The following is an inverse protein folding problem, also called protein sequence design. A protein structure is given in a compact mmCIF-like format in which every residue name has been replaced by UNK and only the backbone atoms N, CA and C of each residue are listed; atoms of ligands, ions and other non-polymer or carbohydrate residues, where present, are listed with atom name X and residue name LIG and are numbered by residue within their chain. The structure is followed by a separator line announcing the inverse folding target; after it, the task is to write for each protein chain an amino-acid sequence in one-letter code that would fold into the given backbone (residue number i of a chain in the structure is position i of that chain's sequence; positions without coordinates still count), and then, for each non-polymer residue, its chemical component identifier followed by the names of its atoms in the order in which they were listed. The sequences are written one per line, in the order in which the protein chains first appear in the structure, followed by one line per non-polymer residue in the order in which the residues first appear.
data_IF_494882428345
#
_entry.id   IF_494882428345
#
_cell.length_a   1.000
_cell.length_b   1.000
_cell.length_c   1.000
_cell.angle_alpha   90.00
_cell.angle_beta   90.00
_cell.angle_gamma   90.00
#
_symmetry.space_group_name_H-M   'P 1'
#
loop_
_entity.id
_entity.type
_entity.pdbx_description
1 polymer ?
#
# COMPACT_ATOMS: atom_id res chain seq x y z
N UNK A 1 23.01 -6.52 23.76
CA UNK A 1 22.66 -5.41 22.66
C UNK A 1 22.78 -6.81 21.58
N UNK A 2 21.32 -7.24 20.95
CA UNK A 2 21.62 -7.81 19.59
C UNK A 2 22.30 -7.51 18.47
N UNK A 3 23.06 -8.38 17.78
CA UNK A 3 23.75 -7.63 16.65
C UNK A 3 22.81 -7.54 15.26
N UNK A 4 22.40 -6.52 14.88
CA UNK A 4 21.26 -6.05 13.53
C UNK A 4 22.11 -6.29 12.54
N UNK A 5 21.58 -7.05 11.15
CA UNK A 5 22.60 -6.51 9.71
C UNK A 5 21.60 -6.38 9.34
N UNK A 6 21.95 -5.29 8.24
CA UNK A 6 20.97 -4.62 7.09
C UNK A 6 21.31 -5.39 6.16
N UNK A 7 20.55 -6.17 5.20
CA UNK A 7 21.22 -6.95 4.07
C UNK A 7 20.11 -6.08 2.64
N UNK A 8 20.68 -5.42 1.84
CA UNK A 8 20.31 -5.10 0.36
C UNK A 8 19.34 -6.30 0.42
N UNK A 9 17.94 -5.77 -0.20
CA UNK A 9 17.58 -6.76 -0.97
C UNK A 9 18.14 -7.41 -2.51
N UNK A 10 17.99 -8.76 -2.83
CA UNK A 10 18.23 -9.33 -3.87
C UNK A 10 17.03 -10.15 -4.39
N UNK A 11 17.40 -10.63 -5.68
CA UNK A 11 15.78 -11.12 -6.14
C UNK A 11 16.13 -12.80 -5.92
N UNK A 12 16.84 -13.79 -5.60
CA UNK A 12 17.50 -14.72 -4.60
C UNK A 12 16.56 -15.13 -3.49
N UNK A 13 16.59 -13.34 -2.63
CA UNK A 13 15.40 -13.03 -1.47
C UNK A 13 13.87 -13.23 -1.52
N UNK A 14 13.31 -13.63 -2.35
CA UNK A 14 11.94 -13.38 -2.85
C UNK A 14 11.27 -13.69 -1.69
N UNK A 15 11.07 -15.22 -2.03
CA UNK A 15 10.51 -16.05 -1.14
C UNK A 15 11.11 -15.73 0.14
N UNK A 16 12.26 -15.57 0.92
CA UNK A 16 12.11 -15.34 2.01
C UNK A 16 11.46 -13.88 2.31
N UNK A 17 11.47 -12.93 1.83
CA UNK A 17 10.60 -11.53 1.64
C UNK A 17 9.50 -11.93 2.34
N UNK A 18 8.93 -12.38 1.03
CA UNK A 18 7.55 -13.01 0.97
C UNK A 18 7.06 -13.72 1.83
N UNK A 19 7.51 -14.43 2.66
CA UNK A 19 7.22 -15.43 3.88
C UNK A 19 7.49 -15.07 4.75
N UNK A 20 8.12 -13.59 5.10
CA UNK A 20 8.29 -12.66 6.30
C UNK A 20 7.21 -11.84 6.43
N UNK A 21 6.64 -11.38 5.26
CA UNK A 21 5.67 -10.02 5.11
C UNK A 21 4.58 -10.70 5.27
N UNK A 22 3.99 -12.36 4.82
CA UNK A 22 3.28 -13.12 5.05
C UNK A 22 2.69 -13.21 6.67
N UNK A 23 3.65 -13.05 7.72
CA UNK A 23 3.48 -13.30 8.92
C UNK A 23 3.69 -11.78 10.06
N UNK A 24 4.04 -11.35 9.02
CA UNK A 24 4.22 -9.92 9.73
C UNK A 24 3.03 -9.18 10.80
N UNK A 25 3.57 -8.48 11.35
CA UNK A 25 2.19 -7.90 12.28
C UNK A 25 1.80 -6.82 11.04
N UNK A 26 2.40 -6.06 10.12
CA UNK A 26 1.49 -4.40 10.04
C UNK A 26 1.97 -5.11 8.00
N UNK A 27 2.80 -5.80 7.65
CA UNK A 27 2.52 -6.73 6.42
C UNK A 27 1.69 -6.73 5.69
N UNK A 28 1.40 -6.52 4.23
CA UNK A 28 0.36 -6.26 3.58
C UNK A 28 0.65 -7.06 1.53
N UNK A 29 -0.33 -7.41 1.31
CA UNK A 29 0.22 -7.92 0.01
C UNK A 29 0.51 -6.99 -0.57
N UNK A 30 0.22 -5.43 -0.86
CA UNK A 30 1.14 -4.85 -1.34
C UNK A 30 2.67 -4.56 -1.44
N UNK A 31 3.12 -5.13 -0.21
CA UNK A 31 4.90 -5.65 -0.01
C UNK A 31 5.29 -6.55 -0.25
N UNK A 32 4.51 -7.51 -0.91
CA UNK A 32 5.09 -8.60 -1.41
C UNK A 32 5.45 -8.24 -2.70
N UNK A 33 6.61 -8.99 -3.04
CA UNK A 33 7.58 -8.91 -4.33
C UNK A 33 6.95 -8.98 -5.30
N UNK A 34 5.50 -9.84 -5.58
CA UNK A 34 4.63 -9.95 -6.48
C UNK A 34 3.77 -8.73 -7.03
N UNK A 35 3.67 -8.15 -5.87
CA UNK A 35 2.95 -6.32 -6.10
C UNK A 35 4.20 -5.42 -6.43
N UNK A 36 5.29 -5.65 -5.58
CA UNK A 36 6.20 -4.29 -5.41
C UNK A 36 7.25 -4.09 -7.13
N UNK A 37 7.36 -5.65 -7.50
CA UNK A 37 8.16 -5.88 -9.11
C UNK A 37 7.49 -5.23 -9.76
N UNK A 38 6.15 -5.01 -10.04
CA UNK A 38 4.90 -4.51 -11.05
C UNK A 38 5.61 -3.32 -11.85
N UNK A 39 6.07 -2.83 -11.11
CA UNK A 39 6.62 -1.19 -11.28
C UNK A 39 8.18 -0.82 -10.92
N UNK A 40 9.00 -2.23 -11.38
CA UNK A 40 10.34 -2.32 -10.55
C UNK A 40 11.15 -1.16 -11.84
N UNK A 41 10.74 -1.00 -13.13
CA UNK A 41 11.36 -0.09 -13.92
C UNK A 41 11.35 1.35 -13.44
N UNK A 42 10.32 1.81 -12.23
CA UNK A 42 10.48 3.27 -12.42
C UNK A 42 10.67 3.32 -11.29
N UNK A 43 11.56 2.43 -10.10
CA UNK A 43 12.15 3.06 -8.86
C UNK A 43 13.50 1.71 -8.74
N UNK A 44 14.55 2.50 -8.38
CA UNK A 44 15.88 2.48 -7.69
C UNK A 44 15.61 1.66 -6.65
N UNK A 45 14.96 0.21 -6.23
CA UNK A 45 14.92 -0.60 -5.18
C UNK A 45 16.13 -0.45 -3.96
N UNK A 46 15.65 0.13 -2.80
CA UNK A 46 16.80 0.16 -1.59
C UNK A 46 16.07 -0.68 -0.72
N UNK A 47 15.50 -1.46 -0.99
CA UNK A 47 14.96 -2.50 -0.02
C UNK A 47 15.66 -3.59 0.96
N UNK A 48 15.71 -3.33 2.26
CA UNK A 48 16.56 -3.86 2.95
C UNK A 48 15.87 -5.09 3.99
N UNK A 49 16.53 -6.32 4.22
CA UNK A 49 16.06 -7.04 5.25
C UNK A 49 16.65 -6.89 6.61
N UNK A 50 16.07 -6.69 7.58
CA UNK A 50 16.70 -6.68 8.84
C UNK A 50 17.17 -8.57 9.38
N UNK A 51 18.39 -8.43 9.86
CA UNK A 51 18.54 -10.04 10.31
C UNK A 51 18.73 -9.97 11.56
N UNK A 52 19.09 -10.70 12.80
CA UNK A 52 19.37 -11.49 14.05
C UNK A 52 18.93 -12.77 14.10
N UNK A 53 20.62 -13.31 14.70
CA UNK A 53 20.47 -14.63 14.86
C UNK A 53 20.14 -15.36 13.71
N UNK A 54 21.10 -15.02 12.73
CA UNK A 54 20.24 -15.70 11.41
C UNK A 54 18.68 -15.87 10.92
N UNK A 55 18.09 -14.81 11.66
CA UNK A 55 16.54 -15.09 11.31
C UNK A 55 15.86 -13.53 10.61
N UNK A 56 15.17 -13.29 9.83
CA UNK A 56 14.53 -12.08 9.65
C UNK A 56 13.59 -11.33 10.53
N UNK A 57 13.91 -10.49 11.00
CA UNK A 57 13.22 -9.86 11.70
C UNK A 57 12.47 -9.11 10.98
N UNK A 58 12.67 -8.04 10.15
CA UNK A 58 12.13 -7.21 10.04
C UNK A 58 12.39 -6.80 8.16
N UNK A 59 11.79 -6.34 7.72
CA UNK A 59 12.04 -5.99 6.33
C UNK A 59 11.49 -4.28 5.80
N UNK A 60 12.00 -3.68 5.23
CA UNK A 60 11.93 -2.61 5.11
C UNK A 60 12.23 -2.09 3.17
N UNK A 61 10.54 -1.73 2.72
CA UNK A 61 10.37 -1.66 1.55
C UNK A 61 10.94 0.03 1.00
N UNK A 62 11.90 -0.43 0.31
CA UNK A 62 12.41 1.40 -0.25
C UNK A 62 13.21 1.65 -1.54
N UNK A 63 13.01 2.33 -1.98
CA UNK A 63 13.48 3.55 -3.17
C UNK A 63 14.75 4.75 -2.88
N UNK A 64 15.29 4.45 -3.92
CA UNK A 64 15.94 5.61 -4.22
C UNK A 64 15.18 7.26 -4.66
N UNK A 65 15.29 8.08 -3.60
CA UNK A 65 14.59 9.62 -4.32
C UNK A 65 15.61 10.34 -4.05
N UNK A 66 16.38 10.73 -5.31
CA UNK A 66 17.09 11.95 -5.09
C UNK A 66 18.74 11.99 -4.18
N UNK A 67 18.60 12.48 -3.12
CA UNK A 67 19.93 12.37 -1.97
C UNK A 67 19.54 11.54 -0.80
N UNK A 68 18.15 10.91 -0.96
CA UNK A 68 17.53 9.98 0.25
C UNK A 68 16.67 9.23 0.09
N UNK A 69 16.42 8.10 0.73
CA UNK A 69 15.56 6.88 0.50
C UNK A 69 14.02 7.16 1.11
N UNK A 70 13.11 6.58 0.32
CA UNK A 70 11.53 6.27 0.91
C UNK A 70 11.17 5.37 1.25
N UNK A 71 10.42 5.20 2.08
CA UNK A 71 9.37 3.61 2.34
C UNK A 71 8.49 3.35 1.04
N UNK A 72 9.23 3.26 -0.33
CA UNK A 72 8.20 2.86 -1.40
C UNK A 72 7.10 3.63 -2.01
N UNK A 73 7.31 5.15 -2.47
CA UNK A 73 6.76 6.01 -3.12
C UNK A 73 5.41 5.40 -3.85
N UNK A 74 5.60 3.96 -4.57
CA UNK A 74 4.65 3.04 -5.32
C UNK A 74 3.82 2.56 -4.87
N UNK A 75 3.87 2.65 -3.19
CA UNK A 75 3.27 1.87 -2.87
C UNK A 75 2.03 2.85 -2.02
N UNK A 76 0.67 2.23 -1.63
CA UNK A 76 0.08 3.22 -0.98
C UNK A 76 0.34 3.70 0.38
N UNK A 77 1.19 3.11 0.76
CA UNK A 77 1.94 3.02 2.13
C UNK A 77 3.10 1.89 2.36
N UNK A 78 4.17 2.31 3.06
CA UNK A 78 5.50 1.17 3.33
C UNK A 78 5.67 0.98 4.96
N UNK A 79 7.01 1.78 5.10
CA UNK A 79 7.53 1.38 6.73
C UNK A 79 8.53 0.08 6.65
N UNK A 80 8.53 0.36 7.75
CA UNK A 80 9.10 -1.06 8.42
C UNK A 80 8.29 -2.25 8.64
N UNK A 81 8.47 -3.46 8.40
CA UNK A 81 7.38 -4.20 8.26
C UNK A 81 7.81 -5.41 9.80
N UNK A 82 7.36 -5.68 10.82
CA UNK A 82 8.24 -6.53 12.04
C UNK A 82 7.31 -7.91 12.23
N UNK A 83 8.11 -8.48 13.10
CA UNK A 83 7.33 -9.73 13.19
C UNK A 83 6.26 -9.33 14.54
N UNK A 84 5.52 -10.43 14.45
CA UNK A 84 3.95 -10.34 15.66
C UNK A 84 4.28 -9.91 16.95
N UNK A 85 5.68 -10.76 17.60
CA UNK A 85 6.30 -10.70 19.21
C UNK A 85 6.71 -9.56 19.22
N UNK A 86 7.56 -8.60 18.29
CA UNK A 86 8.13 -7.66 18.45
C UNK A 86 8.10 -6.63 19.28
N UNK A 87 9.02 -6.43 20.23
CA UNK A 87 8.69 -5.42 21.23
C UNK A 87 9.20 -3.66 20.78
N UNK A 88 8.31 -2.34 21.03
CA UNK A 88 8.94 -1.50 20.52
C UNK A 88 10.67 -1.16 20.56
N UNK A 89 11.15 -1.10 22.05
CA UNK A 89 12.13 -1.36 22.15
C UNK A 89 12.85 -2.12 20.51
N UNK A 90 12.80 -2.56 20.07
CA UNK A 90 13.63 -3.87 18.95
C UNK A 90 13.02 -3.08 17.39
N UNK A 91 12.48 -2.44 17.42
CA UNK A 91 11.94 -1.72 16.35
C UNK A 91 12.28 -0.47 16.55
N UNK A 92 12.37 0.02 17.62
CA UNK A 92 13.27 1.64 17.78
C UNK A 92 14.78 1.25 17.20
N UNK A 93 15.41 -0.04 17.58
CA UNK A 93 16.75 -0.22 17.17
C UNK A 93 16.97 -1.06 15.98
N UNK A 94 15.75 -1.74 14.99
CA UNK A 94 16.00 -1.70 13.69
C UNK A 94 15.61 -0.62 13.20
N UNK A 95 15.08 0.63 13.42
CA UNK A 95 15.04 2.06 12.84
C UNK A 95 15.92 2.66 12.90
N UNK A 96 16.55 3.18 14.16
CA UNK A 96 18.43 3.74 14.28
C UNK A 96 18.91 2.62 13.03
N UNK A 97 19.31 1.66 13.21
CA UNK A 97 19.89 1.03 12.18
C UNK A 97 19.92 1.10 11.26
N UNK A 98 18.72 0.59 10.26
CA UNK A 98 18.50 1.48 8.90
C UNK A 98 18.45 2.87 8.53
N UNK A 99 18.65 3.93 9.67
CA UNK A 99 19.19 5.24 9.59
C UNK A 99 20.85 5.48 9.10
N UNK A 100 21.10 4.38 10.10
CA UNK A 100 22.83 4.24 9.92
C UNK A 100 23.39 3.70 8.65
N UNK A 101 22.43 2.61 8.54
CA UNK A 101 23.13 1.64 6.99
C UNK A 101 22.45 2.72 5.98
N UNK A 102 21.58 3.64 5.74
CA UNK A 102 21.39 4.66 4.42
C UNK A 102 22.22 5.58 4.74
N UNK A 103 22.55 6.21 5.90
CA UNK A 103 23.72 7.14 6.46
C UNK A 103 24.83 6.98 5.52
N UNK A 104 25.30 5.44 6.01
CA UNK A 104 26.57 4.97 5.50
C UNK A 104 26.84 4.56 4.52
N UNK A 105 25.70 4.34 3.47
CA UNK A 105 25.08 4.38 1.88
C UNK A 105 25.46 5.72 1.09
N UNK A 106 25.33 6.73 1.97
CA UNK A 106 25.61 7.99 1.29
C UNK A 106 24.50 8.96 1.04
N UNK A 107 23.19 8.11 1.69
CA UNK A 107 21.89 8.68 1.84
C UNK A 107 22.06 9.69 2.80
N UNK A 108 20.45 10.49 2.70
CA UNK A 108 20.80 12.21 3.87
C UNK A 108 20.02 12.47 4.08
N UNK A 109 18.39 11.54 4.18
CA UNK A 109 17.30 11.16 4.16
C UNK A 109 16.39 9.91 4.22
N UNK A 110 15.84 9.74 5.36
CA UNK A 110 14.60 8.76 5.60
C UNK A 110 13.20 9.29 5.19
N UNK A 111 12.46 9.20 4.16
CA UNK A 111 11.01 9.57 4.10
C UNK A 111 10.23 7.78 4.19
N UNK A 112 9.84 8.50 5.28
CA UNK A 112 8.44 7.15 5.81
C UNK A 112 7.25 7.42 5.80
N UNK A 113 6.66 6.33 5.38
CA UNK A 113 5.56 6.18 5.54
C UNK A 113 4.48 5.37 6.03
N UNK A 114 4.14 5.61 6.94
CA UNK A 114 3.88 4.24 7.90
C UNK A 114 2.51 3.62 7.07
N UNK A 115 2.21 1.91 7.62
CA UNK A 115 1.03 1.63 7.55
C UNK A 115 -0.10 1.82 8.35
N UNK A 116 -0.94 2.19 7.76
CA UNK A 116 -2.38 3.01 8.34
C UNK A 116 -2.80 1.20 9.30
N UNK A 117 -2.82 1.65 11.12
CA UNK A 117 -3.02 0.26 11.97
C UNK A 117 -4.63 -0.47 11.08
N UNK A 118 -5.52 0.40 10.72
CA UNK A 118 -6.71 -0.74 9.98
C UNK A 118 -6.32 -1.73 8.78
N UNK A 119 -4.82 -1.66 8.25
CA UNK A 119 -4.61 -2.69 7.60
C UNK A 119 -3.66 -3.56 8.58
N UNK A 120 -3.37 -3.07 10.01
CA UNK A 120 -2.34 -3.95 10.50
C UNK A 120 -3.21 -5.19 10.73
N UNK A 121 -2.64 -6.70 10.70
CA UNK A 121 -2.74 -7.84 11.21
C UNK A 121 -3.05 -7.62 12.60
N UNK A 122 -2.43 -6.80 13.53
CA UNK A 122 -2.51 -6.70 14.99
C UNK A 122 -2.51 -5.18 15.20
N UNK A 123 -3.19 -4.67 15.34
CA UNK A 123 -3.20 -3.05 15.80
C UNK A 123 -2.03 -2.52 16.63
N UNK A 124 -0.86 -1.89 15.77
CA UNK A 124 0.45 -1.27 16.91
C UNK A 124 0.85 -0.04 16.44
N UNK A 125 1.21 0.50 16.85
CA UNK A 125 2.29 1.55 16.65
C UNK A 125 3.49 2.21 17.10
N UNK A 126 4.05 0.49 17.05
CA UNK A 126 5.61 0.74 17.65
C UNK A 126 6.60 1.32 16.73
N UNK A 127 6.26 1.71 15.59
CA UNK A 127 7.21 2.36 14.22
C UNK A 127 6.73 3.60 14.55
N UNK A 128 5.35 3.98 14.98
CA UNK A 128 5.60 5.66 15.26
C UNK A 128 5.95 6.02 16.60
N UNK A 129 6.04 5.35 17.28
CA UNK A 129 6.95 5.74 19.03
C UNK A 129 8.15 5.65 18.54
N UNK A 130 8.59 4.48 17.76
CA UNK A 130 10.22 4.48 17.46
C UNK A 130 10.11 5.58 16.43
N UNK A 131 9.69 5.96 15.83
CA UNK A 131 10.13 7.52 14.83
C UNK A 131 9.84 8.82 15.81
N UNK A 132 9.20 8.71 16.81
CA UNK A 132 9.54 10.07 17.70
C UNK A 132 10.34 9.85 18.64
N UNK A 133 10.88 8.69 19.26
CA UNK A 133 11.75 8.41 20.15
C UNK A 133 13.21 8.93 19.14
N UNK A 134 13.50 8.87 17.67
CA UNK A 134 14.48 8.52 17.01
C UNK A 134 14.67 10.38 16.16
N UNK A 135 13.35 11.35 17.08
CA UNK A 135 13.44 12.46 16.66
C UNK A 135 12.60 13.25 14.72
N UNK A 136 12.37 12.30 14.58
CA UNK A 136 11.96 11.99 13.14
C UNK A 136 10.63 12.86 13.11
N UNK A 137 10.68 13.88 12.09
CA UNK A 137 9.58 15.30 11.82
C UNK A 137 8.27 14.66 11.03
N UNK A 138 7.60 14.85 11.30
CA UNK A 138 6.13 14.38 10.95
C UNK A 138 5.92 15.67 10.11
N UNK A 139 5.59 15.50 8.74
CA UNK A 139 6.14 16.22 7.33
C UNK A 139 4.76 16.18 6.32
N UNK A 140 3.53 15.12 6.96
CA UNK A 140 2.27 14.72 6.26
C UNK A 140 1.63 13.69 7.11
N UNK A 141 0.34 14.64 7.40
CA UNK A 141 -0.75 13.71 7.78
C UNK A 141 -1.80 13.71 6.83
N UNK A 142 -2.70 12.58 6.54
CA UNK A 142 -4.01 12.38 5.41
C UNK A 142 -4.93 12.36 6.20
N UNK A 143 -6.06 12.63 6.22
CA UNK A 143 -7.26 12.23 6.40
C UNK A 143 -8.13 11.27 5.44
N UNK A 144 -8.36 9.51 5.79
CA UNK A 144 -8.90 8.60 5.16
C UNK A 144 -10.73 8.31 6.01
N UNK A 145 -11.65 8.54 5.18
CA UNK A 145 -12.86 8.08 5.73
C UNK A 145 -12.88 6.53 5.85
N UNK A 146 -13.27 6.40 6.45
CA UNK A 146 -13.67 4.69 7.01
C UNK A 146 -15.01 4.37 7.38
N UNK A 147 -15.32 3.49 6.80
CA UNK A 147 -16.87 2.83 6.42
C UNK A 147 -16.66 1.18 7.76
N UNK A 148 -17.34 1.13 8.53
CA UNK A 148 -17.25 0.08 9.34
C UNK A 148 -17.89 -1.03 8.59
N UNK A 149 -17.87 -2.79 8.86
CA UNK A 149 -18.10 -3.45 8.77
C UNK A 149 -20.15 -3.77 8.93
N UNK A 150 -20.29 -3.23 9.59
CA UNK A 150 -21.98 -3.20 9.93
C UNK A 150 -22.49 -1.77 9.18
N UNK A 151 -21.55 -1.39 8.26
CA UNK A 151 -21.78 -0.40 7.71
C UNK A 151 -22.11 1.57 7.95
N UNK A 152 -22.10 2.20 7.19
CA UNK A 152 -21.86 3.80 7.41
C UNK A 152 -22.90 4.33 8.39
N UNK A 153 -23.76 3.75 8.87
CA UNK A 153 -24.60 3.97 10.24
C UNK A 153 -25.23 4.80 9.08
N UNK A 154 -25.78 6.05 9.45
CA UNK A 154 -26.60 6.91 8.65
C UNK A 154 -26.53 7.40 7.50
N UNK A 155 -26.69 7.01 6.33
CA UNK A 155 -26.56 6.97 4.99
C UNK A 155 -27.57 8.41 4.74
N UNK A 156 -26.69 9.52 4.27
CA UNK A 156 -27.31 10.82 4.24
C UNK A 156 -27.92 10.82 2.82
N UNK A 157 -29.59 11.83 3.20
CA UNK A 157 -30.35 12.19 1.94
C UNK A 157 -29.91 12.47 0.71
N UNK A 158 -29.04 12.87 0.54
CA UNK A 158 -28.92 13.32 -1.01
C UNK A 158 -28.25 11.75 -1.14
N UNK A 159 -27.67 10.85 -1.03
CA UNK A 159 -26.99 9.65 -1.01
C UNK A 159 -28.21 8.55 -1.43
N UNK A 160 -29.07 8.32 -0.49
CA UNK A 160 -30.57 7.47 -0.66
C UNK A 160 -31.06 8.24 -1.79
N UNK A 161 -31.33 9.72 -2.24
CA UNK A 161 -31.99 10.36 -3.70
C UNK A 161 -31.21 9.72 -4.85
N UNK A 162 -29.83 10.06 -4.51
CA UNK A 162 -29.08 9.07 -5.62
C UNK A 162 -29.08 7.83 -5.72
N UNK A 163 -29.27 6.78 -5.08
CA UNK A 163 -29.62 5.68 -5.09
C UNK A 163 -31.00 5.17 -5.86
N UNK A 164 -31.67 6.11 -5.07
CA UNK A 164 -33.03 6.06 -5.78
C UNK A 164 -33.40 6.19 -7.80
N UNK A 165 -32.38 7.91 -7.60
CA UNK A 165 -32.39 7.69 -8.84
C UNK A 165 -31.69 7.04 -9.90
N UNK A 166 -30.88 6.28 -9.41
CA UNK A 166 -29.71 5.45 -10.14
C UNK A 166 -30.89 3.92 -10.28
N UNK A 167 -31.59 3.72 -9.50
CA UNK A 167 -32.21 2.19 -10.01
C UNK A 167 -33.56 2.63 -10.86
N UNK A 168 -34.17 4.21 -10.42
CA UNK A 168 -35.25 4.26 -11.38
C UNK A 168 -34.54 4.22 -12.88
N UNK A 169 -33.35 4.51 -12.63
CA UNK A 169 -32.38 4.46 -14.57
C UNK A 169 -32.19 2.83 -14.60
N UNK A 170 -32.51 2.25 -13.89
CA UNK A 170 -31.92 0.51 -14.72
C UNK A 170 -29.90 0.73 -14.75
N UNK A 171 -29.83 1.57 -13.48
CA UNK A 171 -28.51 1.50 -13.69
C UNK A 171 -27.85 0.00 -12.84
N UNK A 172 -27.09 -0.58 -13.45
CA UNK A 172 -26.67 -1.89 -12.55
C UNK A 172 -24.88 -2.40 -12.46
N UNK A 173 -24.92 -2.73 -11.45
CA UNK A 173 -23.73 -2.57 -10.73
C UNK A 173 -23.55 -4.19 -10.92
N UNK A 174 -22.01 -4.10 -12.04
CA UNK A 174 -21.48 -5.20 -12.21
C UNK A 174 -19.72 -5.33 -11.66
N UNK A 175 -19.46 -6.59 -11.36
CA UNK A 175 -18.29 -6.90 -11.04
C UNK A 175 -17.51 -7.53 -12.09
N UNK A 176 -16.18 -7.09 -12.85
CA UNK A 176 -15.81 -7.66 -14.30
C UNK A 176 -14.81 -7.10 -14.48
N UNK A 177 -13.85 -7.82 -15.30
CA UNK A 177 -12.20 -7.04 -16.04
C UNK A 177 -12.61 -6.36 -17.36
N UNK A 178 -13.30 -5.30 -16.89
CA UNK A 178 -13.72 -4.05 -18.34
C UNK A 178 -12.65 -3.19 -18.34
N UNK A 179 -11.51 -3.51 -18.46
CA UNK A 179 -10.18 -2.51 -18.04
C UNK A 179 -10.34 -1.52 -19.00
N UNK A 180 -10.35 -1.64 -19.76
CA UNK A 180 -10.43 -1.04 -21.41
C UNK A 180 -11.24 0.57 -20.70
N UNK A 181 -12.50 0.08 -20.68
CA UNK A 181 -13.85 1.49 -20.75
C UNK A 181 -13.85 2.14 -19.10
N UNK A 182 -13.25 0.99 -18.01
CA UNK A 182 -12.59 1.86 -17.15
C UNK A 182 -11.36 2.46 -17.47
N UNK A 183 -9.94 2.20 -18.21
CA UNK A 183 -9.34 3.59 -18.35
C UNK A 183 -9.66 4.67 -18.75
N UNK A 184 -10.38 4.33 -19.98
CA UNK A 184 -10.87 5.62 -20.45
C UNK A 184 -12.09 6.38 -19.68
N UNK A 185 -12.51 5.77 -19.08
CA UNK A 185 -13.39 6.44 -17.93
C UNK A 185 -12.73 7.92 -17.01
N UNK A 186 -11.76 6.89 -16.22
CA UNK A 186 -10.43 7.28 -15.45
C UNK A 186 -9.68 8.25 -16.20
N UNK A 187 -9.75 8.56 -17.13
CA UNK A 187 -8.73 8.93 -17.84
C UNK A 187 -9.20 10.04 -18.24
N UNK A 188 -10.69 10.55 -18.75
CA UNK A 188 -11.88 11.28 -18.77
C UNK A 188 -12.31 12.61 -18.05
N UNK A 189 -11.65 11.53 -16.47
CA UNK A 189 -12.17 12.12 -15.06
C UNK A 189 -11.09 12.83 -14.49
N UNK A 190 -10.08 12.28 -14.89
CA UNK A 190 -8.54 12.32 -14.38
C UNK A 190 -7.82 13.99 -15.06
N UNK A 191 -8.10 14.48 -16.16
CA UNK A 191 -8.17 15.06 -17.08
C UNK A 191 -8.68 16.52 -16.50
N UNK A 192 -9.79 16.57 -16.43
CA UNK A 192 -10.24 17.60 -15.69
C UNK A 192 -9.32 18.32 -14.40
N UNK A 193 -8.54 17.26 -13.65
CA UNK A 193 -8.00 18.22 -12.84
C UNK A 193 -6.01 17.78 -12.95
N UNK A 194 -5.98 18.42 -14.33
CA UNK A 194 -5.11 18.04 -15.20
C UNK A 194 -3.82 16.85 -14.92
N UNK A 195 -4.68 15.75 -14.72
CA UNK A 195 -4.05 14.32 -14.22
C UNK A 195 -4.04 13.64 -15.12
N UNK A 196 -3.08 11.96 -14.78
CA UNK A 196 -3.56 10.86 -15.93
C UNK A 196 -3.21 9.92 -14.86
N UNK A 197 -4.29 8.79 -15.06
CA UNK A 197 -3.72 7.55 -14.53
C UNK A 197 -2.38 6.94 -13.87
N UNK A 198 -2.10 7.25 -13.13
CA UNK A 198 -0.81 6.22 -12.63
C UNK A 198 -0.65 4.68 -12.89
N UNK A 199 -1.78 3.92 -13.20
CA UNK A 199 -0.93 2.48 -13.94
C UNK A 199 -2.01 2.44 -15.60
N UNK A 200 -1.08 1.89 -15.77
CA UNK A 200 -1.74 1.37 -17.43
C UNK A 200 -3.07 0.48 -17.48
N UNK A 201 -2.95 0.18 -18.66
CA UNK A 201 -4.61 -0.82 -18.47
C UNK A 201 -3.37 -2.30 -18.44
N UNK A 202 -1.91 -2.57 -18.76
CA UNK A 202 -1.07 -3.67 -19.04
C UNK A 202 -0.80 -3.70 -17.57
N UNK A 203 -0.89 -2.77 -17.03
CA UNK A 203 -0.13 -3.04 -15.50
C UNK A 203 -1.85 -3.71 -14.61
N UNK A 204 -2.74 -3.01 -14.53
CA UNK A 204 -3.99 -3.23 -14.22
C UNK A 204 -4.05 -5.04 -14.64
N UNK A 205 -3.83 -5.57 -15.55
CA UNK A 205 -4.29 -6.17 -15.97
C UNK A 205 -3.41 -7.85 -15.43
N UNK A 206 -1.78 -7.12 -15.52
CA UNK A 206 -0.45 -7.90 -14.58
C UNK A 206 -0.96 -7.88 -13.35
N UNK A 207 -1.04 -6.92 -12.61
CA UNK A 207 -1.61 -7.46 -11.02
C UNK A 207 -3.03 -7.85 -10.85
N UNK A 208 -3.82 -8.05 -11.42
CA UNK A 208 -4.63 -9.03 -11.44
C UNK A 208 -4.50 -10.59 -11.91
N UNK A 209 -3.42 -10.54 -12.74
CA UNK A 209 -3.52 -11.79 -13.55
C UNK A 209 -1.94 -12.18 -11.98
N UNK A 210 -1.34 -11.39 -11.49
CA UNK A 210 -0.58 -11.87 -10.34
C UNK A 210 -1.04 -12.65 -9.15
N UNK A 211 -2.22 -11.65 -8.84
CA UNK A 211 -2.62 -11.66 -7.30
C UNK A 211 -3.70 -11.24 -7.50
N UNK A 212 -4.85 -12.12 -8.17
CA UNK A 212 -6.18 -12.45 -8.85
C UNK A 212 -7.31 -12.32 -7.58
N UNK A 213 -7.35 -12.62 -6.03
CA UNK A 213 -7.98 -12.22 -5.40
C UNK A 213 -7.92 -11.12 -5.00
N UNK A 214 -7.16 -10.06 -5.00
CA UNK A 214 -6.21 -8.67 -4.45
C UNK A 214 -7.08 -7.71 -4.93
N UNK A 215 -7.84 -7.99 -6.11
CA UNK A 215 -7.95 -6.95 -7.13
C UNK A 215 -9.44 -7.19 -7.50
N UNK A 216 -10.26 -6.07 -7.76
CA UNK A 216 -11.89 -6.16 -7.76
C UNK A 216 -12.07 -5.06 -8.75
N UNK A 217 -12.86 -4.49 -9.45
CA UNK A 217 -13.01 -3.73 -10.65
C UNK A 217 -14.21 -3.92 -10.49
N UNK A 218 -15.51 -2.66 -9.93
CA UNK A 218 -16.79 -2.66 -10.09
C UNK A 218 -17.06 -1.53 -10.94
N UNK A 219 -18.49 -1.74 -11.69
CA UNK A 219 -18.74 -0.69 -12.66
C UNK A 219 -20.66 -0.53 -12.53
N UNK A 220 -20.99 0.82 -12.87
CA UNK A 220 -22.12 1.10 -12.59
C UNK A 220 -22.39 1.28 -14.41
N UNK A 221 -23.54 0.44 -14.86
CA UNK A 221 -23.91 0.51 -16.60
C UNK A 221 -25.62 1.29 -16.44
N UNK A 222 -25.50 2.19 -17.29
CA UNK A 222 -26.85 2.70 -17.82
C UNK A 222 -26.75 2.09 -19.25
N UNK A 223 -27.87 1.35 -19.63
CA UNK A 223 -27.99 0.83 -21.19
C UNK A 223 -26.49 0.07 -21.67
N UNK A 224 -26.29 -0.67 -21.17
CA UNK A 224 -24.81 -1.23 -21.25
C UNK A 224 -23.52 -0.53 -21.71
N UNK A 225 -23.50 1.27 -20.94
CA UNK A 225 -22.43 2.10 -21.13
C UNK A 225 -22.22 1.98 -19.44
N UNK A 226 -20.73 2.29 -19.42
CA UNK A 226 -20.19 2.05 -17.87
C UNK A 226 -20.41 4.20 -17.69
N UNK A 227 -20.86 4.12 -16.79
CA UNK A 227 -21.39 5.41 -15.93
C UNK A 227 -20.24 6.32 -14.74
N UNK A 228 -19.81 4.70 -14.30
CA UNK A 228 -19.08 4.93 -13.24
C UNK A 228 -18.02 3.78 -12.93
N UNK A 229 -17.28 3.66 -11.83
CA UNK A 229 -16.52 2.46 -12.02
C UNK A 229 -15.67 2.67 -10.58
N UNK A 230 -15.48 1.53 -9.70
CA UNK A 230 -14.04 1.83 -8.50
C UNK A 230 -13.36 0.93 -8.95
N UNK A 231 -11.77 0.68 -8.34
CA UNK A 231 -10.84 -0.42 -8.51
C UNK A 231 -10.57 -0.54 -7.19
N UNK A 232 -10.76 -1.55 -6.52
CA UNK A 232 -10.58 -1.95 -5.39
C UNK A 232 -9.41 -3.25 -4.35
N UNK A 233 -8.81 -2.35 -4.34
CA UNK A 233 -7.70 -3.19 -2.88
C UNK A 233 -8.31 -3.58 -2.08
N UNK A 234 -8.23 -5.38 -2.49
CA UNK A 234 -8.90 -6.32 -1.18
C UNK A 234 -7.49 -6.63 -0.34
N UNK A 235 -7.60 -5.97 0.88
CA UNK A 235 -6.55 -6.19 1.87
C UNK A 235 -7.37 -7.62 2.76
N UNK A 236 -6.63 -8.00 3.72
CA UNK A 236 -7.18 -8.85 4.52
C UNK A 236 -8.10 -8.25 5.64
N UNK A 237 -7.87 -7.14 6.49
CA UNK A 237 -9.06 -6.09 7.43
C UNK A 237 -9.69 -5.45 6.49
N UNK A 238 -9.56 -5.23 5.51
CA UNK A 238 -10.21 -4.37 4.79
C UNK A 238 -10.14 -4.17 3.25
N UNK A 239 -11.28 -2.92 2.59
CA UNK A 239 -10.99 -3.21 1.13
C UNK A 239 -10.79 -1.39 1.08
N UNK A 240 -10.09 -0.95 0.49
CA UNK A 240 -9.43 0.25 -0.19
C UNK A 240 -9.55 0.80 -1.48
N UNK A 241 -10.66 1.86 -1.68
CA UNK A 241 -10.90 2.12 -2.84
C UNK A 241 -9.43 2.79 -3.69
N UNK A 242 -8.99 2.30 -4.58
CA UNK A 242 -7.63 2.80 -5.04
C UNK A 242 -7.99 4.27 -6.03
N UNK A 243 -8.86 3.81 -7.35
CA UNK A 243 -9.77 5.02 -8.40
C UNK A 243 -10.95 5.06 -7.24
N UNK A 244 -11.82 5.79 -7.77
CA UNK A 244 -13.31 6.25 -7.19
C UNK A 244 -13.81 7.39 -8.06
#
# INVERSE_FOLDING_TARGET
MRLLQFIHYSPDMEDDWDRFVAKSRNGTFIHSRAFMDYHSDRFDDQSVLVISNDEIIGVFPAHAMGSGVASHNGLTFGGILYGIDQRASLVRDMLAGLSDHFTSSGFKKITYKAVPHIFHRYPAEDDLFALQSLNAKLIRRDLSAVIPPNGPGKVSALRKRGQKKAQRNNVVIREGDFYEEFYALLAHVLRKHNATPIHSIAELKLLKKRLPERFKLFGAFENDELTAATWVFRFDTALHTQYL
#
